data_IF_809894352863
#
_entry.id   IF_809894352863
#
_cell.length_a   1.000
_cell.length_b   1.000
_cell.length_c   1.000
_cell.angle_alpha   90.00
_cell.angle_beta   90.00
_cell.angle_gamma   90.00
#
_symmetry.space_group_name_H-M   'P 1'
#
loop_
_entity.id
_entity.type
_entity.pdbx_description
1 polymer ?
#
# COMPACT_ATOMS: atom_id res chain seq x y z
N UNK A 1 31.27 25.54 -14.65
CA UNK A 1 30.11 24.77 -15.70
C UNK A 1 29.87 23.62 -14.64
N UNK A 2 28.30 24.66 -14.48
CA UNK A 2 27.49 24.19 -13.67
C UNK A 2 26.41 23.09 -14.03
N UNK A 3 27.16 21.57 -14.22
CA UNK A 3 26.16 20.35 -14.59
C UNK A 3 24.97 20.60 -13.87
N UNK A 4 24.48 21.13 -14.30
CA UNK A 4 22.50 20.95 -14.39
C UNK A 4 22.00 19.83 -15.00
N UNK A 5 21.87 18.62 -13.89
CA UNK A 5 21.16 17.49 -14.15
C UNK A 5 19.72 17.79 -14.95
N UNK A 6 19.58 17.92 -15.84
CA UNK A 6 18.30 18.28 -17.08
C UNK A 6 17.77 17.87 -16.83
N UNK A 7 16.47 18.09 -15.95
CA UNK A 7 14.62 17.65 -15.55
C UNK A 7 15.17 16.17 -16.87
N UNK A 8 14.53 15.29 -16.17
CA UNK A 8 13.67 13.91 -17.46
C UNK A 8 12.19 13.75 -17.04
N UNK A 9 11.49 14.75 -17.57
CA UNK A 9 10.33 14.62 -17.39
C UNK A 9 9.65 13.18 -17.02
N UNK A 10 10.17 12.82 -18.29
CA UNK A 10 9.20 11.12 -19.05
C UNK A 10 10.24 9.97 -18.06
N UNK A 11 10.75 9.78 -17.10
CA UNK A 11 11.58 9.19 -16.33
C UNK A 11 10.88 9.14 -15.26
N UNK A 12 10.09 10.50 -14.72
CA UNK A 12 9.61 10.71 -13.63
C UNK A 12 8.04 9.97 -14.14
N UNK A 13 7.31 10.79 -14.75
CA UNK A 13 6.09 10.10 -15.44
C UNK A 13 5.83 8.24 -15.16
N UNK A 14 7.01 8.10 -16.16
CA UNK A 14 7.10 6.43 -16.47
C UNK A 14 7.24 5.72 -14.54
N UNK A 15 8.07 6.44 -14.18
CA UNK A 15 8.07 6.62 -12.04
C UNK A 15 7.03 6.22 -11.56
N UNK A 16 5.90 7.84 -11.71
CA UNK A 16 4.85 7.78 -11.24
C UNK A 16 3.32 6.67 -11.69
N UNK A 17 3.57 6.30 -12.93
CA UNK A 17 2.55 5.24 -13.74
C UNK A 17 2.71 3.83 -13.22
N UNK A 18 4.06 3.88 -12.81
CA UNK A 18 4.65 2.30 -12.17
C UNK A 18 4.19 2.45 -10.74
N UNK A 19 4.34 3.35 -9.95
CA UNK A 19 4.16 3.50 -8.32
C UNK A 19 2.80 3.72 -8.50
N UNK A 20 1.92 4.32 -9.24
CA UNK A 20 0.34 4.30 -9.55
C UNK A 20 -0.09 3.03 -8.97
N UNK A 21 0.34 1.73 -10.18
CA UNK A 21 0.15 0.41 -10.75
C UNK A 21 0.15 -0.09 -9.59
N UNK A 22 1.63 0.05 -8.77
CA UNK A 22 1.81 -0.60 -7.61
C UNK A 22 0.80 -0.21 -6.51
N UNK A 23 0.94 0.68 -5.93
CA UNK A 23 -0.21 1.25 -5.37
C UNK A 23 -1.21 0.41 -5.08
N UNK A 24 -2.12 0.97 -6.57
CA UNK A 24 -3.51 0.36 -6.94
C UNK A 24 -3.51 -1.03 -6.82
N UNK A 25 -2.91 -1.96 -6.89
CA UNK A 25 -2.48 -3.48 -6.74
C UNK A 25 -2.55 -3.67 -5.39
N UNK A 26 -2.38 -2.73 -4.51
CA UNK A 26 -1.96 -3.48 -3.08
C UNK A 26 -3.09 -2.74 -2.21
N UNK A 27 -3.62 -1.99 -2.79
CA UNK A 27 -5.11 -1.32 -2.51
C UNK A 27 -6.01 -2.66 -2.99
N UNK A 28 -6.29 -2.74 -3.83
CA UNK A 28 -7.51 -4.48 -4.91
C UNK A 28 -7.09 -5.74 -4.01
N UNK A 29 -5.93 -5.85 -3.73
CA UNK A 29 -5.11 -7.42 -3.03
C UNK A 29 -5.48 -7.07 -1.96
N UNK A 30 -5.27 -6.43 -0.70
CA UNK A 30 -5.75 -5.97 0.14
C UNK A 30 -7.29 -6.04 0.91
N UNK A 31 -7.83 -5.47 -0.26
CA UNK A 31 -9.21 -5.33 -0.11
C UNK A 31 -9.66 -6.73 -0.01
N UNK A 32 -9.32 -7.55 -1.08
CA UNK A 32 -9.92 -8.77 -1.61
C UNK A 32 -9.01 -9.78 -0.43
N UNK A 33 -7.97 -9.90 0.31
CA UNK A 33 -7.68 -10.33 1.29
C UNK A 33 -8.49 -10.32 2.28
N UNK A 34 -8.44 -9.07 2.88
CA UNK A 34 -9.73 -9.17 3.87
C UNK A 34 -11.13 -9.35 3.44
N UNK A 35 -11.55 -9.26 2.70
CA UNK A 35 -13.09 -9.35 2.38
C UNK A 35 -13.23 -10.69 1.37
N UNK A 36 -12.75 -11.35 1.34
CA UNK A 36 -12.78 -12.57 0.15
C UNK A 36 -11.95 -13.66 0.66
N UNK A 37 -10.71 -13.31 0.72
CA UNK A 37 -9.78 -14.58 0.70
C UNK A 37 -9.26 -15.12 2.23
N UNK A 38 -9.60 -14.26 2.72
CA UNK A 38 -9.44 -14.20 4.56
C UNK A 38 -10.47 -14.85 4.74
N UNK A 39 -11.96 -14.76 5.03
CA UNK A 39 -13.05 -15.45 5.62
C UNK A 39 -12.67 -16.69 4.57
N UNK A 40 -12.72 -16.72 3.28
CA UNK A 40 -12.95 -18.67 2.83
C UNK A 40 -11.65 -19.13 3.40
N UNK A 41 -10.83 -18.68 3.70
CA UNK A 41 -9.69 -19.39 4.13
C UNK A 41 -9.79 -19.65 5.76
N UNK A 42 -10.41 -18.78 6.63
CA UNK A 42 -10.85 -18.70 7.74
C UNK A 42 -11.85 -20.31 8.22
N UNK A 43 -12.98 -20.43 7.34
CA UNK A 43 -13.96 -21.15 6.89
C UNK A 43 -13.47 -22.38 5.76
N UNK A 44 -13.03 -23.24 6.16
CA UNK A 44 -12.76 -23.98 4.70
C UNK A 44 -14.24 -25.08 4.45
N UNK A 45 -14.53 -24.87 3.10
CA UNK A 45 -15.42 -25.28 2.85
C UNK A 45 -16.95 -24.89 2.76
N UNK A 46 -17.07 -23.52 3.10
CA UNK A 46 -18.25 -22.40 2.97
C UNK A 46 -17.83 -21.63 1.85
N UNK A 47 -19.05 -21.49 1.01
CA UNK A 47 -18.86 -20.02 0.63
C UNK A 47 -18.94 -18.80 1.16
N UNK A 48 -18.80 -17.70 0.48
CA UNK A 48 -18.18 -16.30 0.71
C UNK A 48 -20.06 -15.80 1.36
N UNK A 49 -20.72 -16.26 0.48
CA UNK A 49 -22.36 -16.03 1.27
C UNK A 49 -22.59 -16.62 2.11
N UNK A 50 -22.16 -18.01 2.29
CA UNK A 50 -22.51 -18.75 4.00
C UNK A 50 -22.15 -17.71 5.00
N UNK A 51 -20.85 -17.63 4.62
CA UNK A 51 -20.12 -17.19 5.75
C UNK A 51 -20.85 -15.62 6.00
N UNK A 52 -21.19 -14.62 5.26
CA UNK A 52 -21.71 -13.54 5.13
C UNK A 52 -23.00 -13.94 5.62
N UNK A 53 -23.87 -15.00 5.43
CA UNK A 53 -25.26 -15.00 6.09
C UNK A 53 -24.81 -15.13 7.82
N UNK A 54 -24.24 -16.15 7.91
CA UNK A 54 -23.74 -16.48 9.30
C UNK A 54 -23.51 -15.83 10.35
N UNK A 55 -22.62 -14.80 9.68
CA UNK A 55 -21.79 -13.77 10.71
C UNK A 55 -23.29 -12.43 10.86
N UNK A 56 -23.96 -12.11 9.44
CA UNK A 56 -25.16 -11.76 9.90
C UNK A 56 -26.28 -11.82 10.71
N UNK A 57 -26.06 -12.94 11.08
CA UNK A 57 -27.16 -13.69 11.87
C UNK A 57 -26.63 -13.93 13.60
N UNK A 58 -25.52 -13.86 13.69
CA UNK A 58 -24.28 -13.69 14.80
C UNK A 58 -24.31 -12.24 15.46
N UNK A 59 -25.24 -11.43 14.38
CA UNK A 59 -25.19 -9.78 14.71
C UNK A 59 -23.65 -9.18 14.70
N UNK A 60 -22.74 -9.66 13.39
CA UNK A 60 -21.23 -9.55 13.36
C UNK A 60 -21.38 -9.14 11.68
N UNK A 61 -21.90 -8.47 10.94
CA UNK A 61 -21.53 -8.24 9.65
C UNK A 61 -20.41 -7.81 9.35
N UNK A 62 -19.57 -9.00 8.13
CA UNK A 62 -18.48 -8.34 7.68
C UNK A 62 -18.70 -6.91 6.83
N UNK A 63 -17.94 -6.10 7.41
CA UNK A 63 -18.34 -4.34 7.19
C UNK A 63 -17.37 -4.32 6.00
N UNK A 64 -17.84 -3.56 4.73
CA UNK A 64 -16.58 -3.50 4.01
C UNK A 64 -16.13 -2.12 4.23
N UNK A 65 -16.79 -1.26 4.88
CA UNK A 65 -17.04 0.15 4.42
C UNK A 65 -15.40 0.55 4.67
N UNK A 66 -14.68 0.14 5.78
CA UNK A 66 -13.61 1.04 6.11
C UNK A 66 -12.73 0.32 5.58
N UNK A 67 -12.60 -1.13 4.81
CA UNK A 67 -11.82 -1.61 4.01
C UNK A 67 -11.88 -0.81 2.74
N UNK A 68 -13.34 -0.67 2.39
CA UNK A 68 -13.63 -0.11 0.78
C UNK A 68 -12.81 1.26 0.73
N UNK A 69 -12.90 2.31 2.52
CA UNK A 69 -12.53 3.34 2.50
C UNK A 69 -10.49 3.10 2.55
N UNK A 70 -10.58 2.71 3.35
CA UNK A 70 -8.57 2.36 3.06
C UNK A 70 -8.36 2.29 1.75
N UNK A 71 -8.41 1.35 0.97
CA UNK A 71 -8.32 1.11 -0.22
C UNK A 71 -8.60 2.28 -1.25
N UNK A 72 -9.78 2.82 -1.05
CA UNK A 72 -9.73 4.02 -2.19
C UNK A 72 -9.27 5.43 -1.47
N UNK A 73 -8.30 5.52 -0.86
CA UNK A 73 -7.87 6.62 -0.11
C UNK A 73 -6.42 6.30 -0.59
N UNK A 74 -6.33 5.26 -0.44
CA UNK A 74 -4.82 4.84 -0.82
C UNK A 74 -4.73 5.09 -2.49
N UNK A 75 -5.76 4.69 -2.89
CA UNK A 75 -5.64 4.93 -4.78
C UNK A 75 -5.77 6.59 -4.75
N UNK A 76 -6.35 7.29 -4.39
CA UNK A 76 -6.66 8.45 -4.41
C UNK A 76 -5.54 9.44 -4.00
N UNK A 77 -4.56 9.37 -3.06
CA UNK A 77 -3.14 9.77 -3.04
C UNK A 77 -2.47 9.41 -3.76
N UNK A 78 -2.26 7.62 -4.67
CA UNK A 78 -1.39 7.65 -5.22
C UNK A 78 -2.09 8.22 -6.61
N UNK A 79 -3.02 8.39 -7.12
CA UNK A 79 -3.79 9.78 -8.47
C UNK A 79 -3.08 10.82 -7.58
N UNK A 80 -3.36 11.03 -6.51
CA UNK A 80 -2.59 13.23 -6.55
C UNK A 80 -1.41 12.93 -7.43
N UNK A 81 -0.19 11.88 -6.32
CA UNK A 81 1.15 12.38 -7.24
C UNK A 81 0.90 11.95 -8.51
N UNK A 82 0.34 11.03 -8.96
CA UNK A 82 0.56 10.93 -10.43
C UNK A 82 0.44 12.05 -11.26
N UNK A 83 -0.94 12.55 -11.13
CA UNK A 83 -1.38 14.26 -11.45
C UNK A 83 -0.35 14.84 -11.49
N UNK A 84 0.03 15.31 -10.15
CA UNK A 84 1.20 16.24 -9.62
C UNK A 84 2.26 16.36 -10.34
N UNK A 85 2.94 14.84 -10.46
CA UNK A 85 4.24 14.56 -11.46
C UNK A 85 3.81 14.64 -12.56
N UNK A 86 2.70 15.05 -13.36
CA UNK A 86 2.44 15.10 -14.62
C UNK A 86 2.56 16.46 -15.06
N UNK A 87 1.62 17.00 -14.34
CA UNK A 87 1.42 18.48 -14.50
C UNK A 87 3.02 19.63 -13.85
N UNK A 88 3.86 18.52 -13.21
CA UNK A 88 5.28 19.47 -13.09
C UNK A 88 6.21 19.23 -13.80
N UNK A 89 6.21 19.41 -14.75
CA UNK A 89 6.92 19.22 -16.45
C UNK A 89 8.31 19.44 -15.78
N UNK A 90 8.61 19.77 -14.13
CA UNK A 90 10.17 19.52 -13.89
C UNK A 90 10.04 18.85 -12.83
N UNK A 91 9.93 17.48 -12.40
CA UNK A 91 9.96 16.72 -11.80
C UNK A 91 10.87 15.72 -11.76
N UNK A 92 11.50 15.72 -10.53
CA UNK A 92 12.62 14.86 -10.37
C UNK A 92 12.22 13.56 -10.14
N UNK A 93 13.13 12.30 -10.76
CA UNK A 93 12.75 10.62 -10.32
C UNK A 93 12.35 10.29 -8.99
N UNK A 94 13.69 10.75 -8.26
CA UNK A 94 13.90 10.41 -6.80
C UNK A 94 12.63 10.97 -5.76
N UNK A 95 12.17 11.64 -5.64
CA UNK A 95 10.88 12.42 -4.58
C UNK A 95 9.93 12.08 -4.83
N UNK A 96 9.31 11.55 -6.90
CA UNK A 96 8.54 10.94 -6.68
C UNK A 96 8.34 9.41 -6.32
N UNK A 97 9.32 8.89 -6.60
CA UNK A 97 9.37 7.28 -6.00
C UNK A 97 9.36 7.20 -4.84
N UNK A 98 10.19 8.12 -3.60
CA UNK A 98 10.00 8.20 -2.86
C UNK A 98 8.30 8.77 -2.09
N UNK A 99 7.76 9.71 -2.93
CA UNK A 99 6.45 9.82 -2.07
C UNK A 99 5.54 7.75 -2.52
N UNK A 100 5.93 7.37 -3.67
CA UNK A 100 5.18 6.31 -3.76
C UNK A 100 5.35 4.83 -2.47
N UNK A 101 6.90 4.68 -2.22
CA UNK A 101 7.48 4.20 -1.47
C UNK A 101 7.11 4.37 0.42
N UNK A 102 6.99 5.93 0.53
CA UNK A 102 6.05 6.37 1.91
C UNK A 102 4.29 5.84 1.79
N UNK A 103 3.64 6.05 0.62
CA UNK A 103 2.29 5.32 0.54
C UNK A 103 2.39 4.12 1.15
N UNK A 104 3.52 3.31 0.17
CA UNK A 104 3.29 1.52 -0.03
C UNK A 104 3.62 1.23 1.80
N UNK A 105 4.48 2.03 2.67
CA UNK A 105 5.34 1.46 3.61
C UNK A 105 3.79 1.73 5.00
N UNK A 106 3.27 3.10 4.47
CA UNK A 106 1.85 3.15 5.27
C UNK A 106 0.68 2.20 4.95
N UNK A 107 0.97 1.55 3.94
CA UNK A 107 -0.62 0.72 3.09
C UNK A 107 -0.38 -0.22 4.38
N UNK A 108 0.58 -0.90 4.48
CA UNK A 108 0.29 -1.81 5.81
C UNK A 108 -0.30 -1.80 7.40
N UNK A 109 0.01 -0.77 7.73
CA UNK A 109 -0.47 -0.46 9.05
C UNK A 109 -2.43 0.31 8.84
N UNK A 110 -1.79 0.57 7.59
CA UNK A 110 -3.24 0.98 7.33
C UNK A 110 -4.35 -0.41 6.81
N UNK A 111 -3.68 -1.57 6.48
CA UNK A 111 -4.48 -2.75 5.62
C UNK A 111 -4.76 -3.19 7.10
N UNK A 112 -3.67 -2.92 8.18
CA UNK A 112 -4.22 -3.87 9.38
C UNK A 112 -5.15 -3.43 10.23
N UNK A 113 -5.19 -2.03 10.32
CA UNK A 113 -6.85 -1.16 10.91
C UNK A 113 -8.12 -1.57 10.05
N UNK A 114 -7.61 -1.82 8.60
CA UNK A 114 -8.79 -1.85 7.72
C UNK A 114 -9.54 -3.33 8.13
N UNK A 115 -8.73 -4.37 7.96
CA UNK A 115 -8.90 -5.76 8.81
C UNK A 115 -9.22 -6.47 10.21
N UNK A 116 -9.09 -5.45 11.01
CA UNK A 116 -9.12 -5.81 12.40
C UNK A 116 -10.47 -6.05 12.63
N UNK A 117 -11.54 -4.83 12.26
CA UNK A 117 -13.08 -5.15 12.62
C UNK A 117 -13.60 -6.61 11.85
N UNK A 118 -13.25 -6.38 11.08
CA UNK A 118 -13.86 -7.86 9.50
C UNK A 118 -13.08 -9.07 10.69
N UNK A 119 -11.73 -8.90 11.09
CA UNK A 119 -11.13 -10.49 11.26
C UNK A 119 -11.65 -10.98 12.80
N UNK A 120 -11.93 -9.73 13.74
CA UNK A 120 -12.57 -10.09 14.97
C UNK A 120 -14.02 -10.64 14.69
N UNK A 121 -14.98 -9.88 13.39
CA UNK A 121 -16.23 -10.46 13.12
C UNK A 121 -16.60 -11.90 13.27
N UNK A 122 -15.22 -12.23 11.95
CA UNK A 122 -14.92 -13.45 11.71
C UNK A 122 -14.43 -14.50 12.64
N UNK A 123 -13.73 -13.95 13.72
CA UNK A 123 -13.31 -14.85 14.96
C UNK A 123 -14.05 -15.09 16.02
N UNK A 124 -15.56 -14.02 16.18
CA UNK A 124 -16.21 -14.42 16.96
C UNK A 124 -17.58 -14.77 16.27
N UNK A 125 -17.50 -15.11 15.48
CA UNK A 125 -18.81 -15.82 14.75
C UNK A 125 -18.49 -17.32 14.56
N UNK A 126 -17.19 -18.21 14.21
CA UNK A 126 -17.26 -18.84 14.28
C UNK A 126 -15.74 -19.69 14.80
N UNK A 127 -15.55 -19.36 15.77
CA UNK A 127 -14.61 -19.26 17.00
C UNK A 127 -12.99 -19.61 16.62
N UNK A 128 -12.72 -18.87 15.56
CA UNK A 128 -11.42 -18.84 14.68
C UNK A 128 -10.75 -18.55 15.52
N UNK A 129 -9.25 -18.13 14.88
CA UNK A 129 -7.97 -16.75 15.24
C UNK A 129 -8.91 -16.00 14.27
N UNK A 130 -8.66 -14.23 15.47
CA UNK A 130 -9.21 -13.16 14.57
C UNK A 130 -7.44 -13.20 13.53
N UNK A 131 -6.38 -13.77 13.41
CA UNK A 131 -5.52 -13.97 12.52
C UNK A 131 -5.73 -13.64 11.11
N UNK A 132 -4.35 -13.50 10.15
CA UNK A 132 -4.97 -13.53 8.47
C UNK A 132 -4.75 -15.66 7.98
N UNK A 133 -5.62 -16.02 7.98
CA UNK A 133 -5.77 -17.70 8.04
C UNK A 133 -5.20 -17.61 6.16
N UNK A 134 -5.37 -16.56 5.49
CA UNK A 134 -4.45 -16.32 3.61
C UNK A 134 -3.51 -15.83 3.68
N UNK A 135 -2.58 -16.70 2.85
CA UNK A 135 -1.08 -16.43 3.22
C UNK A 135 -0.75 -14.95 2.18
N UNK A 136 -1.79 -14.47 2.08
CA UNK A 136 -1.59 -13.22 0.73
C UNK A 136 -1.63 -11.85 1.67
N UNK A 137 -2.21 -11.94 2.94
CA UNK A 137 -1.84 -10.74 4.45
C UNK A 137 -0.34 -10.81 4.49
N UNK A 138 0.60 -11.96 4.54
CA UNK A 138 1.81 -11.78 4.17
C UNK A 138 2.65 -10.82 3.41
N UNK A 139 2.20 -11.22 2.31
CA UNK A 139 2.86 -10.72 0.79
C UNK A 139 2.95 -9.44 1.13
N UNK A 140 2.01 -8.86 1.29
CA UNK A 140 1.71 -6.94 1.39
C UNK A 140 2.48 -6.66 2.67
N UNK A 141 2.59 -6.94 3.65
CA UNK A 141 3.62 -6.70 4.52
C UNK A 141 4.85 -6.61 4.12
N UNK A 142 5.39 -7.87 3.59
CA UNK A 142 6.23 -7.85 2.62
C UNK A 142 6.69 -6.92 2.04
N UNK A 143 5.83 -6.22 0.92
CA UNK A 143 5.78 -4.83 0.15
C UNK A 143 6.29 -4.03 0.66
N UNK A 144 5.25 -4.03 1.94
CA UNK A 144 5.52 -2.43 2.46
C UNK A 144 7.06 -2.80 3.79
N UNK A 145 7.51 -3.56 3.60
CA UNK A 145 9.19 -3.56 4.64
C UNK A 145 9.66 -3.71 3.36
N UNK A 146 10.04 -3.89 2.48
CA UNK A 146 10.70 -3.79 1.55
C UNK A 146 10.45 -2.39 0.51
N UNK A 147 9.36 -1.67 0.61
CA UNK A 147 9.57 -0.60 0.39
C UNK A 147 9.98 0.37 1.87
N UNK A 148 9.97 0.28 2.53
CA UNK A 148 10.51 0.78 3.29
C UNK A 148 12.32 0.63 3.85
N UNK A 149 12.94 -0.78 3.27
CA UNK A 149 14.16 -0.60 2.77
C UNK A 149 14.68 0.27 1.64
N UNK A 150 14.02 0.35 0.91
CA UNK A 150 14.24 1.02 -0.48
C UNK A 150 14.18 2.47 -0.12
N UNK A 151 12.88 3.18 0.66
CA UNK A 151 12.63 4.14 1.04
C UNK A 151 14.10 5.00 2.39
N UNK A 152 15.29 3.96 2.89
CA UNK A 152 16.14 4.15 3.86
C UNK A 152 17.43 4.44 2.71
N UNK A 153 17.25 3.38 1.63
CA UNK A 153 18.36 3.59 0.58
C UNK A 153 18.71 4.89 0.00
N UNK A 154 17.53 5.04 -0.37
CA UNK A 154 17.13 6.21 -1.10
C UNK A 154 17.69 7.38 -0.58
N UNK A 155 17.33 7.60 0.71
CA UNK A 155 17.38 8.78 1.66
C UNK A 155 19.08 8.77 1.70
N UNK A 156 19.72 7.78 2.25
CA UNK A 156 20.67 7.34 2.29
C UNK A 156 21.62 7.76 1.27
N UNK A 157 21.05 7.11 0.20
CA UNK A 157 22.21 7.95 -1.69
C UNK A 157 21.97 9.46 -1.42
N UNK A 158 20.91 10.19 -1.56
CA UNK A 158 20.50 11.10 -1.40
C UNK A 158 21.70 12.39 -0.68
N UNK A 159 21.61 11.75 0.75
CA UNK A 159 22.65 12.56 1.86
C UNK A 159 23.97 12.10 1.03
N UNK A 160 24.37 11.21 1.28
CA UNK A 160 25.80 11.44 0.85
C UNK A 160 26.20 11.66 -0.80
N UNK A 161 25.42 12.14 -1.55
CA UNK A 161 25.63 12.79 -2.50
C UNK A 161 25.78 14.55 -2.39
N UNK A 162 24.65 14.93 -1.64
CA UNK A 162 24.97 16.11 -0.90
C UNK A 162 25.76 16.52 -0.30
N UNK A 163 26.72 15.71 0.24
CA UNK A 163 27.79 15.76 1.17
C UNK A 163 29.05 16.04 0.35
N UNK A 164 28.94 14.82 -0.85
CA UNK A 164 30.39 15.39 -1.60
C UNK A 164 29.99 16.47 -2.75
N UNK A 165 29.15 17.09 -2.66
CA UNK A 165 28.64 18.14 -3.17
C UNK A 165 29.39 19.62 -2.22
N UNK A 166 29.06 19.28 -1.33
CA UNK A 166 30.02 20.45 -0.32
C UNK A 166 31.13 20.50 -0.17
N UNK A 167 31.93 19.09 0.12
CA UNK A 167 33.10 19.08 0.12
C UNK A 167 34.27 19.61 -1.52
N UNK A 168 33.50 19.45 -2.58
CA UNK A 168 34.64 20.25 -3.52
C UNK A 168 33.77 21.93 -3.74
N UNK A 169 33.05 22.41 -2.88
CA UNK A 169 33.15 23.64 -3.28
C UNK A 169 33.23 24.82 -1.72
N UNK A 170 33.75 24.42 -1.24
CA UNK A 170 34.24 24.57 0.23
C UNK A 170 35.78 24.25 0.51
#
# INVERSE_FOLDING_TARGET
MENTVKPQPRRAVVAAAAGFAAAAAYAIVGALQILVWNPLAAVPGATLGQIRAEMARADQPLTANWVLAWGMSGIVLATVVLLVTIIRMNSRVGPVVAAYLVLLVFAAPGHFFAGFGPGMSLADTFLVSGADHAPWGMLLYVVSAASLLALIVLIIRAGRSATAHAVRHG
#
